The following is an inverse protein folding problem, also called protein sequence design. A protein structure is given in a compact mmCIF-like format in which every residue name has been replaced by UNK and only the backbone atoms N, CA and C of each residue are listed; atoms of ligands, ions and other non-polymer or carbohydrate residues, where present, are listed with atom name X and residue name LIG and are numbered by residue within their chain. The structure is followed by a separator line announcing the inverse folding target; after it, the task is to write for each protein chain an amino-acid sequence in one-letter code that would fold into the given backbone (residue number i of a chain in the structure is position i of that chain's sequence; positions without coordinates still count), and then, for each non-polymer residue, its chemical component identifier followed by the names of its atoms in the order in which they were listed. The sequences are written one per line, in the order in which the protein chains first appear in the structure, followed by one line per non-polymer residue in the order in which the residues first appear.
data_IF_716412772572
#
_entry.id   IF_716412772572
#
_cell.length_a   1.000
_cell.length_b   1.000
_cell.length_c   1.000
_cell.angle_alpha   90.00
_cell.angle_beta   90.00
_cell.angle_gamma   90.00
#
_symmetry.space_group_name_H-M   'P 1'
#
loop_
_entity.id
_entity.type
_entity.pdbx_description
1 polymer ?
#
# COMPACT_ATOMS: atom_id res chain seq x y z
N UNK A 1 25.02 -12.76 19.28
CA UNK A 1 25.29 -13.34 18.11
C UNK A 1 23.93 -13.46 16.82
N UNK A 2 24.37 -12.06 16.36
CA UNK A 2 23.02 -11.85 15.42
C UNK A 2 22.81 -13.01 14.23
N UNK A 3 21.95 -13.80 14.16
CA UNK A 3 21.87 -14.57 12.64
C UNK A 3 21.17 -12.85 11.99
N UNK A 4 22.04 -13.34 10.51
CA UNK A 4 21.75 -12.14 9.81
C UNK A 4 20.26 -11.99 9.57
N UNK A 5 19.28 -11.28 9.83
CA UNK A 5 18.22 -11.41 9.13
C UNK A 5 17.63 -11.31 7.34
N UNK A 6 18.27 -12.69 7.27
CA UNK A 6 18.57 -12.45 5.71
C UNK A 6 17.05 -12.23 5.34
N UNK A 7 16.44 -11.70 4.60
CA UNK A 7 15.42 -10.95 3.43
C UNK A 7 14.79 -12.37 3.31
N UNK A 8 13.66 -12.59 3.62
CA UNK A 8 12.59 -13.81 3.19
C UNK A 8 12.36 -14.22 1.45
N UNK A 9 12.90 -15.26 1.13
CA UNK A 9 12.92 -15.68 -0.15
C UNK A 9 11.39 -15.52 -0.53
N UNK A 10 10.78 -14.69 -1.29
CA UNK A 10 9.13 -14.71 -1.89
C UNK A 10 9.26 -15.97 -3.43
N UNK A 11 8.38 -16.58 -3.86
CA UNK A 11 7.85 -17.30 -4.87
C UNK A 11 7.20 -16.24 -5.87
N UNK A 12 6.31 -15.25 -4.84
CA UNK A 12 5.11 -14.87 -5.44
C UNK A 12 4.56 -13.23 -5.01
N UNK A 13 4.71 -12.17 -6.01
CA UNK A 13 4.75 -10.82 -5.45
C UNK A 13 3.35 -10.45 -6.27
N UNK A 14 3.07 -10.00 -5.38
CA UNK A 14 1.20 -9.79 -5.64
C UNK A 14 0.90 -7.91 -5.38
N UNK A 15 0.85 -7.30 -6.53
CA UNK A 15 0.34 -5.66 -5.99
C UNK A 15 -0.91 -5.98 -6.56
N UNK A 16 -1.59 -5.06 -5.45
CA UNK A 16 -3.22 -4.20 -5.42
C UNK A 16 -3.43 -3.28 -5.51
N UNK A 17 -3.84 -2.68 -6.63
CA UNK A 17 -4.38 -1.19 -6.51
C UNK A 17 -5.58 -1.17 -5.84
N UNK A 18 -5.67 -0.39 -4.92
CA UNK A 18 -6.77 -0.53 -4.01
C UNK A 18 -7.76 0.54 -4.45
N UNK A 19 -9.14 0.65 -3.44
CA UNK A 19 -9.95 1.45 -3.41
C UNK A 19 -10.86 1.87 -2.52
N UNK A 20 -10.31 3.15 -2.42
CA UNK A 20 -11.03 4.08 -1.25
C UNK A 20 -13.03 4.58 -1.73
N UNK A 21 -13.32 4.34 -2.76
CA UNK A 21 -14.54 4.59 -3.24
C UNK A 21 -15.49 3.95 -2.37
N UNK A 22 -16.66 4.82 -1.97
CA UNK A 22 -17.77 4.06 -1.25
C UNK A 22 -18.87 3.29 -2.61
N UNK A 23 -19.50 2.47 -1.70
CA UNK A 23 -20.44 1.52 -2.80
C UNK A 23 -20.08 0.00 -2.78
N UNK A 24 -20.92 -1.20 -2.94
CA UNK A 24 -20.79 -2.16 -3.38
C UNK A 24 -20.31 -2.42 -4.54
N UNK A 25 -19.73 -1.48 -5.70
CA UNK A 25 -19.24 -1.87 -6.69
C UNK A 25 -18.58 -0.53 -7.37
N UNK A 26 -17.36 -0.36 -6.88
CA UNK A 26 -16.55 0.39 -7.16
C UNK A 26 -15.49 -0.28 -8.32
N UNK A 27 -15.08 0.55 -9.87
CA UNK A 27 -14.42 0.22 -10.72
C UNK A 27 -12.65 0.13 -10.56
N UNK A 28 -12.13 0.13 -9.48
CA UNK A 28 -10.87 0.64 -9.50
C UNK A 28 -10.25 -0.23 -8.16
N UNK A 29 -10.32 -1.24 -8.41
CA UNK A 29 -9.26 -3.04 -7.70
C UNK A 29 -9.32 -3.52 -8.84
N UNK A 30 -8.04 -3.93 -8.73
CA UNK A 30 -6.75 -4.45 -9.61
C UNK A 30 -5.82 -5.30 -8.99
N UNK A 31 -5.93 -6.27 -9.36
CA UNK A 31 -5.03 -7.53 -8.97
C UNK A 31 -3.86 -7.87 -9.57
N UNK A 32 -2.71 -8.04 -9.87
CA UNK A 32 -1.50 -8.85 -10.49
C UNK A 32 -0.70 -9.38 -9.64
N UNK A 33 -0.14 -10.26 -10.23
CA UNK A 33 0.30 -11.59 -9.37
C UNK A 33 2.05 -11.76 -10.63
N UNK A 34 3.12 -11.96 -9.92
CA UNK A 34 4.01 -12.53 -10.58
C UNK A 34 4.60 -13.69 -9.92
N UNK A 35 5.27 -14.45 -10.34
CA UNK A 35 6.22 -14.96 -9.52
C UNK A 35 8.04 -14.94 -9.37
N UNK A 36 8.49 -15.95 -9.08
CA UNK A 36 10.19 -15.51 -8.86
C UNK A 36 10.50 -15.37 -10.09
N UNK A 37 10.20 -16.09 -11.84
CA UNK A 37 10.42 -15.49 -13.02
C UNK A 37 9.10 -15.57 -13.86
N UNK A 38 9.27 -14.93 -14.98
CA UNK A 38 8.08 -14.63 -15.77
C UNK A 38 7.28 -13.09 -15.58
N UNK A 39 6.63 -13.29 -16.29
CA UNK A 39 5.58 -11.93 -16.60
C UNK A 39 4.62 -11.82 -15.77
N UNK A 40 4.63 -10.46 -15.01
CA UNK A 40 3.20 -10.25 -14.17
C UNK A 40 1.81 -10.09 -15.14
N UNK A 41 0.88 -10.88 -14.73
CA UNK A 41 -0.31 -11.02 -15.24
C UNK A 41 -1.46 -10.31 -14.21
N UNK A 42 -2.84 -9.83 -14.51
CA UNK A 42 -3.74 -9.35 -14.02
C UNK A 42 -4.41 -10.65 -13.34
N UNK A 43 -4.89 -10.65 -12.22
CA UNK A 43 -5.52 -11.71 -11.68
C UNK A 43 -6.89 -11.43 -11.95
N UNK A 44 -7.95 -12.10 -12.82
CA UNK A 44 -8.77 -12.01 -12.42
C UNK A 44 -10.05 -11.92 -11.46
N UNK A 45 -11.17 -10.96 -11.22
CA UNK A 45 -11.44 -11.51 -10.06
C UNK A 45 -12.77 -12.28 -9.98
N UNK A 46 -12.68 -12.69 -9.00
CA UNK A 46 -13.51 -14.24 -8.58
C UNK A 46 -15.05 -13.97 -8.65
N UNK A 47 -15.44 -12.54 -9.09
CA UNK A 47 -16.74 -12.26 -9.33
C UNK A 47 -16.81 -11.15 -10.33
N UNK A 48 -18.17 -10.47 -11.07
CA UNK A 48 -17.79 -9.99 -11.88
C UNK A 48 -17.00 -8.57 -11.96
N UNK A 49 -16.18 -8.23 -10.60
CA UNK A 49 -15.31 -7.10 -10.51
C UNK A 49 -14.96 -7.65 -9.34
N UNK A 50 -13.57 -6.63 -8.50
CA UNK A 50 -12.93 -6.93 -7.47
C UNK A 50 -13.52 -6.06 -6.57
N UNK A 51 -14.51 -7.08 -5.11
CA UNK A 51 -14.56 -6.34 -3.91
C UNK A 51 -13.89 -6.18 -2.83
N UNK A 52 -13.85 -5.29 -1.77
CA UNK A 52 -12.35 -5.67 -0.85
C UNK A 52 -12.55 -6.84 -0.09
N UNK A 53 -13.91 -7.53 0.20
CA UNK A 53 -14.01 -9.03 0.53
C UNK A 53 -13.83 -10.26 -0.68
N UNK A 54 -13.50 -10.12 -1.87
CA UNK A 54 -13.46 -11.13 -2.54
C UNK A 54 -11.58 -10.74 -2.60
N UNK A 55 -11.38 -9.99 -2.62
CA UNK A 55 -9.65 -9.25 -2.20
C UNK A 55 -9.09 -10.47 -0.79
N UNK A 56 -10.41 -10.17 -0.06
CA UNK A 56 -9.75 -10.69 1.45
C UNK A 56 -9.71 -12.26 1.76
N UNK A 57 -11.04 -12.47 0.93
CA UNK A 57 -10.92 -14.27 0.67
C UNK A 57 -10.18 -14.72 -0.27
N UNK A 58 -9.37 -14.20 -1.78
CA UNK A 58 -8.51 -14.71 -2.55
C UNK A 58 -7.38 -15.06 -2.03
N UNK A 59 -6.93 -13.16 -0.99
CA UNK A 59 -5.55 -13.02 -0.40
C UNK A 59 -5.38 -14.44 1.12
N UNK A 60 -6.62 -14.67 1.96
CA UNK A 60 -6.75 -16.30 2.34
C UNK A 60 -6.46 -16.77 2.37
N UNK A 61 -7.14 -17.99 0.70
CA UNK A 61 -7.08 -18.41 0.14
C UNK A 61 -5.70 -19.34 -0.08
N UNK A 62 -5.07 -17.50 -0.97
CA UNK A 62 -3.46 -17.59 -1.40
C UNK A 62 -2.39 -17.68 -0.78
N UNK A 63 -2.94 -18.01 0.85
CA UNK A 63 -1.47 -18.38 1.68
C UNK A 63 -1.49 -19.70 1.59
N UNK A 64 -2.33 -20.69 1.29
CA UNK A 64 -1.92 -21.91 0.71
C UNK A 64 -0.65 -22.14 -0.55
N UNK A 65 -0.96 -21.26 -0.86
CA UNK A 65 0.44 -21.47 -2.45
C UNK A 65 1.32 -21.09 -2.10
N UNK A 66 1.50 -20.81 -0.64
CA UNK A 66 3.35 -20.49 0.09
C UNK A 66 3.04 -18.94 -0.04
N UNK A 67 4.31 -18.44 0.53
CA UNK A 67 4.74 -17.01 0.86
C UNK A 67 4.81 -16.14 -0.28
N UNK A 68 4.19 -14.79 0.16
CA UNK A 68 4.28 -13.78 -1.31
C UNK A 68 4.71 -12.11 -0.37
N UNK A 69 5.42 -11.61 -0.97
CA UNK A 69 5.07 -10.14 -0.97
C UNK A 69 3.75 -9.83 -1.38
N UNK A 70 2.97 -8.98 -0.66
CA UNK A 70 2.26 -8.32 -1.11
C UNK A 70 1.96 -6.84 -0.96
N UNK A 71 2.26 -6.19 -1.90
CA UNK A 71 2.21 -4.69 -1.74
C UNK A 71 0.70 -4.26 -1.87
N UNK A 72 -0.25 -3.36 -0.94
CA UNK A 72 -1.63 -2.48 -1.41
C UNK A 72 -1.51 -1.14 -1.54
N UNK A 73 -2.05 -0.83 -2.66
CA UNK A 73 -1.98 0.85 -2.66
C UNK A 73 -2.73 1.94 -2.42
N UNK A 74 -2.50 1.29 -0.74
CA UNK A 74 -3.39 2.43 0.50
C UNK A 74 -2.18 2.63 1.96
N UNK A 75 -2.61 3.33 2.56
CA UNK A 75 -2.27 4.11 3.98
C UNK A 75 -2.48 2.89 5.00
N UNK A 76 -1.43 2.54 5.44
CA UNK A 76 -1.98 1.16 6.49
C UNK A 76 -1.63 2.18 8.02
N UNK A 77 -1.38 3.20 8.12
CA UNK A 77 -1.75 4.15 9.10
C UNK A 77 -2.81 5.43 9.13
N UNK A 78 -2.70 6.31 10.38
CA UNK A 78 -2.93 8.07 9.59
C UNK A 78 -1.53 8.74 10.30
N UNK A 79 -1.17 9.66 9.53
CA UNK A 79 -0.46 10.76 10.38
C UNK A 79 -0.80 10.54 12.10
N UNK A 80 0.65 9.81 12.84
CA UNK A 80 0.55 9.86 14.21
C UNK A 80 0.13 11.21 14.93
N UNK A 81 1.26 12.26 14.43
CA UNK A 81 0.70 13.86 14.83
C UNK A 81 -1.11 13.91 15.24
N UNK A 82 -1.70 13.21 14.26
CA UNK A 82 -3.32 13.35 14.85
C UNK A 82 -3.74 12.63 15.48
N UNK A 83 -3.08 11.49 15.04
CA UNK A 83 -4.21 10.00 15.45
C UNK A 83 -3.61 10.02 16.83
N UNK A 84 -2.58 10.31 17.18
CA UNK A 84 -2.35 10.22 18.93
C UNK A 84 -3.30 10.85 19.52
N UNK A 85 -3.87 11.70 19.22
CA UNK A 85 -5.31 11.92 20.22
C UNK A 85 -6.37 11.23 20.51
N UNK A 86 -5.64 9.59 19.72
CA UNK A 86 -7.46 9.10 19.85
C UNK A 86 -6.96 8.14 20.85
N UNK A 87 -5.95 8.21 21.49
CA UNK A 87 -5.56 7.32 22.56
C UNK A 87 -5.40 7.63 24.01
N UNK A 88 -6.12 7.53 25.23
CA UNK A 88 -5.37 7.57 26.39
C UNK A 88 -3.63 7.50 26.93
N UNK A 89 -2.89 6.82 26.38
CA UNK A 89 -1.66 6.90 26.34
C UNK A 89 -1.17 6.73 25.14
N UNK A 90 -0.45 7.69 23.69
CA UNK A 90 -0.28 8.10 22.86
C UNK A 90 0.93 7.79 22.30
N UNK A 91 1.93 7.35 23.76
CA UNK A 91 3.21 6.86 23.70
C UNK A 91 3.49 5.60 23.56
N UNK A 92 2.09 4.88 24.27
CA UNK A 92 2.29 3.34 24.74
C UNK A 92 1.53 2.67 23.02
N UNK A 93 0.71 4.10 22.69
CA UNK A 93 -0.25 3.22 20.99
C UNK A 93 0.33 2.61 20.25
N UNK A 94 -0.36 1.51 18.94
CA UNK A 94 0.77 1.35 18.11
C UNK A 94 -0.26 1.33 16.99
N UNK A 95 0.44 1.03 15.91
CA UNK A 95 -0.67 0.70 14.55
C UNK A 95 -1.95 0.01 14.94
N UNK A 96 -1.51 -1.25 15.54
CA UNK A 96 -2.70 -2.33 16.10
C UNK A 96 -3.55 -1.98 16.84
N UNK A 97 -3.47 -0.89 17.67
CA UNK A 97 -4.54 -0.05 18.63
C UNK A 97 -5.41 0.78 17.43
N UNK A 98 -4.87 1.40 16.55
CA UNK A 98 -5.21 2.29 15.42
C UNK A 98 -6.31 1.23 14.71
N UNK A 99 -5.89 0.07 14.47
CA UNK A 99 -6.92 -0.63 13.68
C UNK A 99 -8.12 -1.34 14.92
N UNK A 100 -8.01 -1.87 15.72
CA UNK A 100 -8.71 -1.83 16.39
C UNK A 100 -9.71 -0.71 17.25
N UNK A 101 -9.24 0.61 16.62
CA UNK A 101 -10.00 1.56 16.73
C UNK A 101 -11.09 1.97 15.67
N UNK A 102 -10.55 1.62 14.44
CA UNK A 102 -11.25 1.35 13.69
C UNK A 102 -12.23 0.60 13.11
N UNK A 103 -11.87 -0.70 13.61
CA UNK A 103 -12.86 -1.50 13.63
C UNK A 103 -13.79 -1.26 14.33
N UNK A 104 -13.72 -0.65 15.61
CA UNK A 104 -14.80 -0.96 16.81
C UNK A 104 -16.19 0.15 16.12
N UNK A 105 -15.16 1.10 15.63
CA UNK A 105 -16.11 1.84 14.83
C UNK A 105 -16.97 1.97 13.21
N UNK A 106 -16.09 0.89 12.41
CA UNK A 106 -16.50 1.15 11.26
C UNK A 106 -17.10 -0.58 10.83
N UNK A 107 -16.87 -1.27 12.00
CA UNK A 107 -16.78 -3.03 11.82
C UNK A 107 -18.37 -3.52 11.23
N UNK A 108 -19.09 -2.81 11.36
CA UNK A 108 -20.34 -3.35 10.52
C UNK A 108 -20.59 -2.57 9.21
N UNK A 109 -19.65 -2.08 8.84
CA UNK A 109 -19.22 -1.63 7.38
C UNK A 109 -19.22 -3.13 6.40
N UNK A 110 -19.90 -2.62 5.47
CA UNK A 110 -20.07 -3.76 4.44
C UNK A 110 -18.62 -3.61 3.42
N UNK A 111 -18.03 -4.84 3.49
CA UNK A 111 -16.83 -4.90 2.39
C UNK A 111 -15.49 -3.88 2.82
N UNK A 112 -15.62 -3.78 3.98
CA UNK A 112 -14.42 -3.41 4.79
C UNK A 112 -14.08 -1.43 4.63
N UNK A 113 -15.50 -0.97 4.55
CA UNK A 113 -15.08 0.03 4.34
C UNK A 113 -15.09 0.94 5.70
N UNK A 114 -14.65 2.21 5.45
CA UNK A 114 -13.86 3.04 6.73
C UNK A 114 -14.44 3.86 6.69
N UNK A 115 -15.95 4.64 6.04
CA UNK A 115 -16.28 5.43 5.92
C UNK A 115 -16.73 6.32 7.64
N UNK A 116 -17.73 4.92 8.28
CA UNK A 116 -17.88 5.72 9.28
C UNK A 116 -17.25 6.36 10.53
N UNK A 117 -15.63 5.42 10.28
CA UNK A 117 -14.95 6.19 11.22
C UNK A 117 -14.42 7.39 11.22
N UNK A 118 -14.55 7.85 9.75
CA UNK A 118 -13.93 9.41 9.31
C UNK A 118 -15.65 10.49 9.36
N UNK A 119 -16.59 9.63 9.55
CA UNK A 119 -17.68 10.50 9.62
C UNK A 119 -17.68 10.39 11.56
N UNK A 120 -17.35 10.04 12.41
CA UNK A 120 -17.10 9.52 14.20
C UNK A 120 -17.24 10.84 14.56
N UNK A 121 -18.13 11.54 15.80
CA UNK A 121 -18.05 12.53 16.87
C UNK A 121 -16.43 12.70 16.97
N UNK A 122 -16.08 11.57 17.26
CA UNK A 122 -14.87 11.88 17.88
C UNK A 122 -13.60 12.01 17.26
N UNK A 123 -13.60 11.61 16.12
CA UNK A 123 -12.42 11.36 15.06
C UNK A 123 -12.47 12.23 13.66
N UNK A 124 -13.74 12.09 13.37
CA UNK A 124 -14.39 12.75 12.11
C UNK A 124 -14.10 14.68 11.41
N UNK A 125 -13.77 15.06 12.82
CA UNK A 125 -13.12 16.62 12.86
C UNK A 125 -11.84 16.76 12.41
N UNK A 126 -11.04 15.64 12.31
CA UNK A 126 -9.45 15.76 12.04
C UNK A 126 -9.61 15.46 10.42
N UNK A 127 -10.58 14.94 10.29
CA UNK A 127 -10.62 14.65 8.26
C UNK A 127 -11.65 15.71 7.38
N UNK A 128 -10.59 16.22 6.19
CA UNK A 128 -10.96 17.05 5.29
C UNK A 128 -12.21 16.71 4.87
N UNK A 129 -13.39 16.29 4.96
CA UNK A 129 -14.59 15.33 4.11
C UNK A 129 -14.78 16.49 3.09
N UNK A 130 -15.16 17.85 3.18
CA UNK A 130 -16.38 18.34 2.08
C UNK A 130 -15.79 19.77 2.25
N UNK A 131 -16.44 20.62 1.23
CA UNK A 131 -15.77 22.28 0.54
C UNK A 131 -14.44 22.44 0.76
N UNK A 132 -14.27 24.03 0.68
CA UNK A 132 -12.43 24.39 0.85
C UNK A 132 -11.67 23.81 2.09
N UNK A 133 -10.55 23.93 1.67
CA UNK A 133 -9.60 23.37 2.93
C UNK A 133 -9.95 24.52 3.82
N UNK A 134 -9.96 23.99 5.24
CA UNK A 134 -10.45 24.66 6.43
C UNK A 134 -9.23 25.18 6.45
N UNK A 135 -8.87 26.23 7.65
CA UNK A 135 -8.02 26.91 8.07
C UNK A 135 -7.36 25.77 8.75
N UNK A 136 -7.93 25.22 9.68
CA UNK A 136 -7.69 24.15 10.82
C UNK A 136 -6.66 22.86 10.03
N UNK A 137 -7.20 22.82 8.96
CA UNK A 137 -6.24 21.80 7.77
C UNK A 137 -5.07 22.20 7.91
N UNK A 138 -3.52 21.27 8.46
CA UNK A 138 -2.50 21.49 8.58
C UNK A 138 -1.89 20.49 6.90
N UNK A 139 -2.63 19.70 6.63
CA UNK A 139 -2.12 18.45 5.28
C UNK A 139 -1.23 17.67 6.17
N UNK A 140 -1.48 16.92 6.83
CA UNK A 140 -0.69 15.83 8.06
C UNK A 140 -0.30 15.01 6.89
N UNK A 141 1.33 14.63 7.20
CA UNK A 141 1.76 13.84 6.59
C UNK A 141 2.39 12.66 7.23
N UNK A 142 2.72 10.97 6.95
CA UNK A 142 3.69 10.50 7.84
C UNK A 142 5.31 10.85 6.78
N UNK A 143 5.73 10.41 8.06
CA UNK A 143 7.15 10.48 7.69
C UNK A 143 7.64 10.04 6.23
N UNK A 144 7.07 8.99 6.12
CA UNK A 144 6.66 8.04 4.56
C UNK A 144 6.97 9.00 3.36
N UNK A 145 5.46 9.70 3.36
CA UNK A 145 5.38 10.89 2.27
C UNK A 145 6.14 11.86 2.24
N UNK A 146 7.11 12.30 3.30
CA UNK A 146 7.73 13.67 2.84
C UNK A 146 9.18 12.92 2.70
N UNK A 147 9.31 11.39 2.88
CA UNK A 147 10.71 11.44 2.27
C UNK A 147 10.44 10.67 0.71
N UNK A 148 9.58 10.50 0.37
CA UNK A 148 8.76 9.77 -0.94
C UNK A 148 8.67 11.16 -1.73
N UNK A 149 8.11 12.35 -1.27
CA UNK A 149 8.13 13.41 -2.07
C UNK A 149 9.78 14.18 -2.03
N UNK A 150 10.36 13.71 -1.37
CA UNK A 150 12.14 14.48 -1.12
C UNK A 150 12.85 13.38 -1.87
N UNK A 151 12.26 12.57 -2.29
CA UNK A 151 13.19 11.08 -3.75
C UNK A 151 12.81 11.76 -4.43
N UNK A 152 11.65 12.66 -4.92
CA UNK A 152 11.18 12.57 -6.34
C UNK A 152 10.04 11.47 -6.61
N UNK A 153 9.35 10.63 -6.08
CA UNK A 153 8.76 9.60 -6.04
C UNK A 153 7.48 10.00 -6.52
N UNK A 154 7.03 11.14 -6.12
CA UNK A 154 5.68 11.97 -6.45
C UNK A 154 5.40 12.67 -4.97
N UNK A 155 4.01 12.45 -4.61
CA UNK A 155 3.27 13.09 -4.08
C UNK A 155 2.07 12.58 -3.21
N UNK A 156 2.03 11.42 -3.02
CA UNK A 156 1.72 10.82 -1.91
C UNK A 156 0.50 11.90 -0.82
N UNK A 157 -0.86 11.70 -0.82
CA UNK A 157 -1.49 12.60 -0.14
C UNK A 157 -1.85 12.30 1.36
N UNK A 158 -1.82 13.36 2.24
CA UNK A 158 -2.05 12.79 3.54
C UNK A 158 -3.33 11.85 3.38
N UNK A 159 -3.71 11.05 4.28
CA UNK A 159 -4.66 9.79 4.79
C UNK A 159 -5.83 10.66 5.64
N UNK A 160 -5.68 12.02 6.04
CA UNK A 160 -6.88 12.76 6.48
C UNK A 160 -7.46 13.71 5.25
N UNK A 161 -7.15 13.86 4.03
CA UNK A 161 -7.61 14.35 2.92
C UNK A 161 -8.62 13.28 2.53
N UNK A 162 -9.76 13.71 2.25
CA UNK A 162 -10.90 12.86 2.08
C UNK A 162 -11.86 13.71 0.99
N UNK A 163 -11.49 15.06 0.57
CA UNK A 163 -11.67 15.63 -0.77
C UNK A 163 -11.23 14.83 -2.08
N UNK A 164 -12.63 15.48 -3.13
CA UNK A 164 -12.04 15.61 -4.66
C UNK A 164 -11.92 13.61 -5.48
N UNK A 165 -11.10 13.54 -6.07
CA UNK A 165 -11.21 12.33 -6.33
C UNK A 165 -9.98 11.32 -5.64
N UNK A 166 -9.11 11.86 -4.92
CA UNK A 166 -8.43 11.27 -4.07
C UNK A 166 -8.69 11.00 -2.79
N UNK A 167 -9.45 10.52 -2.36
CA UNK A 167 -10.08 10.21 -1.35
C UNK A 167 -9.25 8.58 -0.55
N UNK A 168 -8.03 9.20 -0.30
CA UNK A 168 -6.76 7.73 -0.30
C UNK A 168 -7.18 7.61 1.42
N UNK A 169 -7.37 8.58 2.23
CA UNK A 169 -8.05 8.31 3.66
C UNK A 169 -8.95 6.89 3.56
N UNK A 170 -10.21 6.89 3.02
CA UNK A 170 -11.27 5.69 3.32
C UNK A 170 -10.49 4.68 2.53
N UNK A 171 -9.43 4.39 1.55
CA UNK A 171 -8.67 3.41 1.17
C UNK A 171 -7.97 3.04 2.26
N UNK A 172 -7.42 3.68 2.82
CA UNK A 172 -6.31 3.35 3.85
C UNK A 172 -7.27 2.53 4.92
N UNK A 173 -8.26 3.71 6.05
CA UNK A 173 -9.43 2.95 7.16
C UNK A 173 -9.79 1.40 6.42
N UNK A 174 -9.99 1.45 5.40
CA UNK A 174 -10.48 -0.33 4.61
C UNK A 174 -9.20 -1.10 4.43
N UNK A 175 -8.49 -0.62 4.10
CA UNK A 175 -6.83 -1.57 4.16
C UNK A 175 -6.54 -2.15 5.42
N UNK A 176 -7.02 -0.84 6.37
CA UNK A 176 -6.69 -1.12 7.93
C UNK A 176 -7.61 -2.74 8.56
N UNK A 177 -8.73 -2.18 8.17
CA UNK A 177 -9.71 -3.04 8.69
C UNK A 177 -9.84 -4.67 7.91
N UNK A 178 -9.07 -4.70 6.96
CA UNK A 178 -8.93 -5.94 5.68
C UNK A 178 -7.36 -6.77 6.06
N UNK A 179 -6.63 -5.54 6.39
CA UNK A 179 -5.19 -6.57 7.40
C UNK A 179 -5.31 -6.90 8.48
N UNK A 180 -6.21 -6.09 9.03
CA UNK A 180 -6.67 -6.55 10.71
C UNK A 180 -6.92 -8.08 10.93
N UNK A 181 -8.15 -8.44 10.07
CA UNK A 181 -9.01 -9.49 9.44
C UNK A 181 -7.77 -10.64 9.21
N UNK A 182 -7.19 -10.07 8.31
CA UNK A 182 -6.17 -11.09 7.53
C UNK A 182 -5.11 -11.48 8.73
N UNK A 183 -4.82 -10.62 10.01
CA UNK A 183 -3.85 -11.16 10.79
C UNK A 183 -4.61 -11.86 12.24
N UNK A 184 -5.75 -11.66 12.02
CA UNK A 184 -6.76 -12.55 12.92
C UNK A 184 -6.92 -14.00 12.22
N UNK A 185 -7.21 -14.09 10.95
CA UNK A 185 -7.25 -15.15 10.45
C UNK A 185 -6.25 -16.30 10.24
N UNK A 186 -4.95 -15.51 10.15
CA UNK A 186 -3.98 -16.80 9.98
C UNK A 186 -2.07 -15.96 10.66
N UNK A 187 -2.43 -15.90 11.51
CA UNK A 187 -1.16 -14.96 13.24
C UNK A 187 -0.01 -15.28 12.27
N UNK A 188 0.12 -16.89 12.38
CA UNK A 188 0.91 -17.28 11.94
C UNK A 188 1.99 -17.33 10.66
N UNK A 189 0.82 -16.99 9.88
CA UNK A 189 0.99 -16.85 8.27
C UNK A 189 1.31 -15.74 7.96
N UNK A 190 0.68 -14.53 8.39
CA UNK A 190 0.79 -13.11 7.83
C UNK A 190 1.18 -12.20 8.64
N UNK A 191 2.39 -11.43 7.93
CA UNK A 191 2.96 -10.62 8.46
C UNK A 191 2.93 -9.05 7.79
N UNK A 192 2.79 -7.82 8.58
CA UNK A 192 2.06 -6.55 8.22
C UNK A 192 3.58 -5.90 8.36
N UNK A 193 4.77 -5.31 7.49
CA UNK A 193 5.98 -4.95 7.19
C UNK A 193 5.17 -3.61 7.40
N UNK A 194 6.03 -2.47 8.01
CA UNK A 194 7.31 -2.65 9.09
C UNK A 194 6.84 -3.07 10.26
N UNK A 195 5.40 -3.20 11.06
CA UNK A 195 5.34 -3.69 11.86
C UNK A 195 5.71 -4.80 12.60
N UNK A 196 5.25 -5.57 12.16
CA UNK A 196 5.59 -7.17 11.93
C UNK A 196 6.95 -7.74 11.49
N UNK A 197 7.97 -8.25 12.06
CA UNK A 197 9.16 -8.88 10.89
C UNK A 197 8.93 -9.81 10.28
N UNK A 198 9.48 -9.14 8.74
CA UNK A 198 9.28 -10.44 8.06
C UNK A 198 10.17 -11.43 8.36
N UNK A 199 9.25 -12.64 8.09
CA UNK A 199 10.01 -14.12 8.60
C UNK A 199 9.68 -15.31 7.37
N UNK A 200 10.31 -16.49 7.46
CA UNK A 200 10.76 -17.28 6.71
C UNK A 200 8.77 -18.11 6.81
N UNK A 201 8.59 -18.32 5.63
CA UNK A 201 7.24 -19.26 5.14
C UNK A 201 6.22 -18.16 6.06
N UNK A 202 6.45 -16.95 6.26
CA UNK A 202 4.90 -15.79 5.94
C UNK A 202 4.70 -15.19 4.65
N UNK A 203 3.87 -14.96 4.50
CA UNK A 203 3.31 -13.69 3.62
C UNK A 203 3.33 -12.58 4.15
N UNK A 204 4.04 -11.39 3.59
CA UNK A 204 4.58 -10.33 4.16
C UNK A 204 3.41 -9.08 3.36
N UNK A 205 3.11 -8.42 3.95
CA UNK A 205 2.19 -7.19 3.28
C UNK A 205 2.69 -6.08 3.60
N UNK A 206 2.57 -5.14 2.88
CA UNK A 206 3.41 -3.91 2.38
C UNK A 206 2.30 -2.57 2.35
N UNK A 207 2.99 -1.52 2.47
CA UNK A 207 1.76 -0.32 1.45
C UNK A 207 2.83 -0.74 0.47
N UNK A 208 2.24 0.05 -0.96
CA UNK A 208 3.04 0.20 -1.54
C UNK A 208 2.39 1.83 -2.82
N UNK A 209 3.12 2.40 -3.62
CA UNK A 209 2.96 3.39 -4.23
C UNK A 209 2.88 3.23 -5.53
N UNK A 210 1.70 3.07 -6.15
CA UNK A 210 2.17 2.72 -7.44
C UNK A 210 2.96 3.67 -8.26
N UNK A 211 3.14 5.11 -8.32
CA UNK A 211 3.72 6.06 -9.17
C UNK A 211 5.45 5.54 -9.00
N UNK A 212 5.79 5.35 -7.33
CA UNK A 212 6.83 5.16 -7.44
C UNK A 212 7.56 4.03 -8.36
N UNK A 213 7.08 3.16 -8.24
CA UNK A 213 7.35 2.15 -9.67
C UNK A 213 7.18 2.83 -11.27
N UNK A 214 6.62 3.00 -11.52
CA UNK A 214 6.04 4.36 -13.07
C UNK A 214 7.42 5.29 -12.74
N UNK A 215 7.64 5.68 -11.91
CA UNK A 215 8.74 6.88 -12.00
C UNK A 215 10.21 5.72 -12.26
N UNK A 216 10.53 4.79 -10.97
CA UNK A 216 11.72 3.78 -11.35
C UNK A 216 11.73 3.52 -12.64
N UNK A 217 10.42 2.98 -13.21
CA UNK A 217 10.25 2.50 -14.48
C UNK A 217 10.79 3.65 -16.29
N UNK A 218 11.43 4.79 -15.63
CA UNK A 218 11.41 5.69 -16.34
C UNK A 218 9.69 6.86 -16.65
N UNK A 219 8.65 6.45 -16.55
CA UNK A 219 7.46 7.08 -16.79
C UNK A 219 7.24 8.44 -15.93
N UNK A 220 8.21 8.86 -15.44
CA UNK A 220 7.41 9.56 -14.40
C UNK A 220 5.86 10.43 -13.77
N UNK A 221 5.67 11.37 -14.29
CA UNK A 221 4.39 11.44 -13.69
C UNK A 221 2.90 11.37 -14.25
N UNK A 222 3.59 10.64 -15.91
CA UNK A 222 2.65 10.01 -17.10
C UNK A 222 2.01 8.92 -16.67
N UNK A 223 0.58 8.43 -16.95
CA UNK A 223 -0.17 7.50 -16.63
C UNK A 223 0.06 6.26 -18.05
N UNK A 224 0.16 5.48 -17.29
CA UNK A 224 0.22 4.09 -18.98
C UNK A 224 -1.40 3.88 -18.95
N UNK A 225 -1.31 3.66 -20.76
CA UNK A 225 -2.81 3.48 -21.00
C UNK A 225 -2.91 2.22 -22.45
N UNK A 226 -1.87 1.90 -22.26
CA UNK A 226 -1.50 0.79 -23.61
C UNK A 226 -0.64 -0.53 -23.38
N UNK A 227 -0.56 -1.61 -23.77
CA UNK A 227 0.22 -2.82 -23.45
C UNK A 227 1.62 -2.49 -23.72
N UNK A 228 2.16 -1.95 -24.81
CA UNK A 228 3.63 -1.41 -24.95
C UNK A 228 4.63 -0.46 -24.02
N UNK A 229 3.76 0.31 -23.42
CA UNK A 229 4.06 1.01 -22.76
C UNK A 229 4.24 0.51 -21.41
N UNK A 230 3.32 -0.47 -21.16
CA UNK A 230 3.51 -1.64 -19.87
C UNK A 230 4.27 -2.20 -20.09
N UNK A 231 4.85 -3.17 -21.23
CA UNK A 231 6.21 -3.82 -21.38
C UNK A 231 7.69 -3.36 -21.25
N UNK A 232 7.30 -1.77 -21.87
CA UNK A 232 8.38 -0.87 -21.66
C UNK A 232 8.84 -0.50 -20.01
N UNK A 233 8.03 -0.71 -19.57
CA UNK A 233 8.05 -0.19 -17.94
C UNK A 233 8.15 -1.97 -17.20
N UNK A 234 8.33 -2.67 -17.69
CA UNK A 234 8.51 -4.09 -17.03
C UNK A 234 10.04 -4.39 -17.78
N UNK A 235 10.57 -4.11 -18.66
CA UNK A 235 11.84 -4.24 -19.30
C UNK A 235 12.63 -3.43 -18.59
N UNK A 236 12.52 -1.69 -18.15
CA UNK A 236 13.06 -1.40 -16.99
C UNK A 236 13.19 -2.21 -15.58
N UNK A 237 12.05 -2.77 -14.92
CA UNK A 237 12.20 -3.47 -13.94
C UNK A 237 12.85 -4.97 -13.72
N UNK A 238 13.18 -5.40 -14.79
CA UNK A 238 13.76 -6.35 -15.51
C UNK A 238 13.24 -8.17 -15.60
N UNK A 239 11.40 -7.19 -16.07
CA UNK A 239 10.37 -8.45 -15.79
C UNK A 239 10.34 -8.62 -17.16
N UNK A 240 9.85 -9.86 -17.99
CA UNK A 240 9.36 -10.40 -19.05
C UNK A 240 7.77 -9.49 -19.51
N UNK A 241 7.87 -9.29 -20.63
CA UNK A 241 6.86 -8.99 -20.95
C UNK A 241 5.46 -9.22 -21.12
N UNK A 242 4.36 -8.90 -20.32
CA UNK A 242 2.96 -8.70 -20.21
C UNK A 242 2.28 -9.30 -21.61
N UNK A 243 2.64 -8.74 -22.41
CA UNK A 243 2.51 -9.49 -24.43
C UNK A 243 0.92 -8.69 -23.84
N UNK A 244 0.40 -7.75 -23.34
CA UNK A 244 -1.26 -7.32 -23.51
C UNK A 244 -0.95 -6.46 -24.95
N UNK A 245 -2.41 -6.60 -25.59
CA UNK A 245 -2.41 -5.95 -26.97
C UNK A 245 -3.69 -4.97 -26.59
N UNK A 246 -3.41 -3.89 -27.25
CA UNK A 246 -4.19 -2.62 -27.01
C UNK A 246 -4.10 -1.59 -26.08
N UNK A 247 -5.66 -1.18 -25.48
CA UNK A 247 -5.71 -0.52 -24.19
C UNK A 247 -5.85 -1.31 -23.10
N UNK A 248 -5.09 -0.40 -22.14
CA UNK A 248 -5.01 -0.95 -20.84
C UNK A 248 -5.40 0.22 -19.19
N UNK A 249 -6.17 -0.42 -18.29
CA UNK A 249 -6.54 0.62 -17.54
C UNK A 249 -5.69 1.00 -16.85
N UNK A 250 -5.73 2.31 -15.73
CA UNK A 250 -4.45 2.53 -15.33
C UNK A 250 -4.32 2.18 -13.96
N UNK A 251 -5.27 1.41 -13.48
CA UNK A 251 -5.33 0.36 -12.48
C UNK A 251 -4.43 -0.94 -12.42
N UNK A 252 -5.09 -1.26 -14.28
CA UNK A 252 -3.94 -2.76 -14.21
C UNK A 252 -2.41 -2.81 -14.52
N UNK A 253 -2.49 -1.09 -15.06
CA UNK A 253 -0.99 -0.98 -15.60
C UNK A 253 -0.27 -0.58 -14.26
N UNK A 254 -0.87 0.01 -13.04
CA UNK A 254 -0.79 0.31 -12.21
C UNK A 254 0.13 -1.07 -11.05
N UNK A 255 -1.29 -1.90 -11.24
CA UNK A 255 -1.11 -3.37 -10.73
C UNK A 255 0.31 -4.15 -11.12
N UNK A 256 0.12 -3.94 -12.37
CA UNK A 256 1.37 -4.89 -13.23
C UNK A 256 2.46 -4.68 -12.82
N UNK A 257 3.02 -3.02 -13.20
CA UNK A 257 4.46 -2.61 -12.50
C UNK A 257 4.72 -2.64 -11.60
N UNK A 258 3.80 -1.96 -10.46
CA UNK A 258 4.04 -2.65 -8.82
C UNK A 258 4.51 -4.04 -9.18
N UNK A 259 3.90 -5.11 -9.43
CA UNK A 259 4.15 -6.18 -8.91
C UNK A 259 5.74 -7.01 -9.74
N UNK A 260 5.78 -6.59 -10.59
CA UNK A 260 7.17 -6.09 -11.20
C UNK A 260 8.18 -5.56 -10.28
N UNK A 261 7.68 -4.56 -10.03
CA UNK A 261 8.55 -3.54 -8.94
C UNK A 261 8.57 -3.94 -7.47
N UNK A 262 7.98 -4.79 -6.74
CA UNK A 262 7.77 -5.54 -6.07
C UNK A 262 8.88 -6.71 -5.51
N UNK A 263 9.07 -7.38 -6.93
CA UNK A 263 10.00 -8.39 -7.29
C UNK A 263 11.47 -8.00 -7.42
N UNK A 264 11.45 -6.52 -7.84
CA UNK A 264 12.91 -6.25 -8.35
C UNK A 264 12.93 -5.60 -6.60
N UNK A 265 12.42 -4.97 -5.97
CA UNK A 265 12.94 -4.33 -4.66
C UNK A 265 13.17 -5.41 -3.88
N UNK A 266 12.76 -6.48 -3.76
CA UNK A 266 12.48 -7.36 -2.76
C UNK A 266 13.95 -7.62 -2.34
N UNK A 267 15.07 -8.15 -3.26
CA UNK A 267 16.17 -8.26 -3.29
C UNK A 267 17.63 -7.53 -2.09
N UNK A 268 16.48 -6.28 -2.35
CA UNK A 268 16.93 -5.03 -1.89
C UNK A 268 17.99 -4.97 -0.85
N UNK A 269 18.44 -5.29 -0.18
CA UNK A 269 18.13 -5.29 1.82
C UNK A 269 18.24 -3.59 2.26
N UNK A 270 18.54 -2.84 1.57
CA UNK A 270 18.20 -1.54 1.99
C UNK A 270 16.86 -0.86 2.39
N UNK A 271 15.76 -1.63 1.03
CA UNK A 271 14.26 -1.55 1.12
C UNK A 271 14.14 -1.85 2.09
N UNK A 272 14.10 -2.96 3.08
CA UNK A 272 13.89 -3.13 4.44
C UNK A 272 14.09 -2.63 5.58
N UNK A 273 14.91 -2.24 5.73
CA UNK A 273 15.59 -0.99 6.64
C UNK A 273 16.36 0.04 6.24
N UNK A 274 15.21 1.38 5.31
CA UNK A 274 15.87 2.49 5.24
C UNK A 274 16.21 3.13 5.98
N UNK A 275 17.37 3.81 5.83
CA UNK A 275 17.96 4.83 7.19
C UNK A 275 16.81 5.64 7.67
N UNK A 276 16.03 6.05 6.83
CA UNK A 276 15.00 7.77 7.44
C UNK A 276 13.70 6.69 7.83
N UNK A 277 13.88 5.84 8.25
CA UNK A 277 12.62 4.49 8.90
C UNK A 277 12.81 5.21 9.84
N UNK A 278 12.33 5.73 11.23
CA UNK A 278 12.60 6.07 12.63
C UNK A 278 11.56 4.97 13.57
N UNK A 279 11.34 4.97 14.74
CA UNK A 279 11.09 4.18 15.61
C UNK A 279 9.37 4.63 15.98
N UNK A 280 8.57 5.78 15.53
CA UNK A 280 7.71 6.18 15.28
C UNK A 280 7.09 5.37 13.89
N UNK A 281 7.69 5.46 12.96
CA UNK A 281 7.31 4.74 11.20
C UNK A 281 6.94 3.38 11.49
N UNK A 282 8.19 2.46 12.29
CA UNK A 282 8.45 1.20 12.49
C UNK A 282 7.07 0.50 13.60
N UNK A 283 6.56 1.70 14.14
CA UNK A 283 5.45 1.29 15.33
C UNK A 283 3.98 1.78 15.40
N UNK A 284 3.94 3.18 14.86
CA UNK A 284 2.61 3.59 14.15
C UNK A 284 2.17 4.04 13.16
N UNK A 285 3.55 4.38 12.36
CA UNK A 285 3.31 5.00 11.25
C UNK A 285 3.60 4.44 9.96
N UNK A 286 3.77 2.91 9.97
CA UNK A 286 4.57 2.29 8.46
C UNK A 286 5.45 3.48 7.51
N UNK A 287 5.53 2.46 6.03
CA UNK A 287 6.18 2.98 5.27
C UNK A 287 6.13 2.53 3.98
N UNK A 288 5.93 3.40 3.03
CA UNK A 288 6.15 3.02 1.76
C UNK A 288 7.24 2.27 1.25
N UNK A 289 7.04 1.25 1.00
CA UNK A 289 7.84 0.11 0.21
C UNK A 289 8.33 0.59 -0.68
N UNK A 290 10.00 0.64 -0.94
CA UNK A 290 10.85 1.22 -1.61
C UNK A 290 11.35 2.81 -1.67
N UNK A 291 10.62 3.51 -0.91
CA UNK A 291 10.98 4.64 -0.54
C UNK A 291 12.28 4.79 0.41
N UNK A 292 12.98 5.45 0.10
CA UNK A 292 14.45 5.53 1.01
C UNK A 292 15.58 5.41 0.15
N UNK A 293 15.21 4.10 -0.84
CA UNK A 293 16.28 3.33 -1.45
C UNK A 293 16.59 3.95 -2.53
N UNK A 294 17.18 5.13 -2.84
CA UNK A 294 17.55 5.83 -3.93
C UNK A 294 18.69 5.13 -5.27
N UNK A 295 18.18 5.04 -6.16
CA UNK A 295 19.60 4.48 -7.33
C UNK A 295 20.71 5.19 -7.19
N UNK A 296 21.86 4.60 -6.45
CA UNK A 296 23.12 5.43 -6.79
C UNK A 296 23.44 5.48 -7.65
N UNK A 297 22.94 6.87 -8.50
CA UNK A 297 23.60 7.19 -9.64
C UNK A 297 22.61 8.40 -10.53
N UNK A 298 21.50 8.29 -9.69
CA UNK A 298 20.48 9.20 -10.52
C UNK A 298 20.48 10.85 -9.29
N UNK A 299 20.93 11.87 -9.66
CA UNK A 299 21.04 12.74 -9.00
C UNK A 299 19.38 13.34 -8.20
N UNK A 300 19.51 13.90 -6.94
CA UNK A 300 17.96 14.30 -6.96
C UNK A 300 17.92 15.06 -7.69
N UNK A 301 15.96 15.06 -8.02
CA UNK A 301 15.13 16.05 -9.24
C UNK A 301 15.78 17.32 -8.18
N UNK A 302 15.96 18.17 -8.90
CA UNK A 302 15.88 19.83 -8.85
C UNK A 302 17.52 20.58 -8.42
N UNK A 303 18.43 19.91 -8.12
CA UNK A 303 20.09 20.77 -8.26
C UNK A 303 20.10 21.28 -8.91
#
# INVERSE_FOLDING_TARGET
MMVGDSVPAFSRFIAIDWSGAAGKRYAGVAVAECGAEGPPRIVAPTERQWSRTAVFDWLLDGLERGPALVGIDCAFSLPFDVAQRYFPDPDAATVFDLWDRVEAVAGAEPDFAGGGFAAHPDYGADFWRAGMQPDWYRDPHRLTERVCRADGYGSPQSPYKLIGAKQVGKGGLAGMRMLRALKQAAPDRVAVWPFDPPGPGRTVFCEIYPRLFLIRAGFGLRKIRDGAAVDAALAVLGAPPAGLSGAVTDHDADALVSAAGLRWLAGRQAVWSPPAMDARARRQEGWIFGVGDRNAGLPAPGA
#
